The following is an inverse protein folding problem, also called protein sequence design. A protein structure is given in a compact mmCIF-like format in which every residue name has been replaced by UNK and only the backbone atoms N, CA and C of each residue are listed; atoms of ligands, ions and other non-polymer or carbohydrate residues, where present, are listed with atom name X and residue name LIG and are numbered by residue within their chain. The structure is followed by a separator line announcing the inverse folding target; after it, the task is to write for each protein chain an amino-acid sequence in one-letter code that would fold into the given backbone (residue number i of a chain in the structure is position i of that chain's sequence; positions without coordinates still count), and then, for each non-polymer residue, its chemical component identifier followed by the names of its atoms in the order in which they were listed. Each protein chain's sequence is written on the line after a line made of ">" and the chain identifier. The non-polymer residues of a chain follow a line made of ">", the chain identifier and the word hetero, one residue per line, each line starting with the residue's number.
data_IF_705351371087
#
_entry.id   IF_705351371087
#
_cell.length_a   1.000
_cell.length_b   1.000
_cell.length_c   1.000
_cell.angle_alpha   90.00
_cell.angle_beta   90.00
_cell.angle_gamma   90.00
#
_symmetry.space_group_name_H-M   'P 1'
#
loop_
_entity.id
_entity.type
_entity.pdbx_description
1 polymer ?
#
# COMPACT_ATOMS: atom_id res chain seq x y z
N UNK A 1 -3.45 9.22 -14.39
CA UNK A 1 -2.15 8.26 -14.07
C UNK A 1 -2.35 7.00 -13.88
N UNK A 2 -1.20 6.17 -14.13
CA UNK A 2 -0.92 4.73 -14.31
C UNK A 2 0.04 4.43 -13.13
N UNK A 3 -0.27 3.08 -12.57
CA UNK A 3 0.75 3.10 -11.54
C UNK A 3 1.97 2.60 -11.78
N UNK A 4 2.65 2.52 -13.12
CA UNK A 4 3.96 2.39 -13.36
C UNK A 4 4.73 3.86 -13.27
N UNK A 5 3.66 4.73 -13.47
CA UNK A 5 4.15 6.72 -13.23
C UNK A 5 4.26 6.56 -11.73
N UNK A 6 4.15 5.91 -10.46
CA UNK A 6 4.10 5.95 -9.53
C UNK A 6 5.36 5.46 -8.57
N UNK A 7 6.48 5.38 -9.65
CA UNK A 7 8.05 5.00 -8.70
C UNK A 7 7.37 3.84 -8.24
N UNK A 8 6.93 2.96 -8.31
CA UNK A 8 7.02 0.98 -7.66
C UNK A 8 7.76 0.48 -8.31
N UNK A 9 8.35 -0.24 -7.61
CA UNK A 9 9.24 -1.63 -8.09
C UNK A 9 8.56 -2.66 -8.93
N UNK A 10 8.99 -3.31 -9.62
CA UNK A 10 8.22 -4.22 -10.87
C UNK A 10 7.53 -4.93 -9.54
N UNK A 11 7.84 -5.75 -8.50
CA UNK A 11 7.33 -6.60 -7.76
C UNK A 11 5.71 -6.07 -7.34
N UNK A 12 5.90 -4.66 -6.99
CA UNK A 12 4.86 -4.19 -6.53
C UNK A 12 3.58 -3.91 -7.97
N UNK A 13 4.61 -3.56 -9.47
CA UNK A 13 3.52 -4.01 -9.95
C UNK A 13 3.04 -5.13 -11.00
N UNK A 14 3.78 -5.96 -10.73
CA UNK A 14 3.34 -7.23 -10.87
C UNK A 14 1.84 -8.07 -9.83
N UNK A 15 2.15 -7.37 -8.73
CA UNK A 15 1.25 -7.83 -8.14
C UNK A 15 -0.59 -6.87 -7.92
N UNK A 16 -0.14 -5.82 -8.42
CA UNK A 16 -1.44 -4.75 -8.76
C UNK A 16 -2.02 -5.36 -9.89
N UNK A 17 -1.28 -5.50 -11.20
CA UNK A 17 -1.77 -6.40 -12.50
C UNK A 17 -2.35 -7.82 -12.44
N UNK A 18 -2.02 -8.42 -11.17
CA UNK A 18 -2.15 -9.81 -10.75
C UNK A 18 -3.78 -9.80 -10.01
N UNK A 19 -4.26 -8.67 -9.40
CA UNK A 19 -5.08 -8.20 -8.63
C UNK A 19 -6.30 -7.54 -9.89
N UNK A 20 -5.81 -7.36 -10.96
CA UNK A 20 -6.85 -6.77 -11.77
C UNK A 20 -6.74 -5.12 -11.67
N UNK A 21 -5.71 -4.24 -11.34
CA UNK A 21 -6.01 -3.24 -10.84
C UNK A 21 -5.28 -2.11 -11.88
N UNK A 22 -6.51 -1.45 -12.55
CA UNK A 22 -5.87 -0.91 -13.62
C UNK A 22 -5.23 0.46 -13.87
N UNK A 23 -5.94 1.21 -12.87
CA UNK A 23 -5.54 2.32 -12.41
C UNK A 23 -5.91 2.84 -10.64
N UNK A 24 -4.50 3.47 -10.65
CA UNK A 24 -4.63 3.85 -8.75
C UNK A 24 -6.09 4.79 -9.11
N UNK A 25 -6.66 4.82 -7.70
CA UNK A 25 -7.38 5.47 -7.21
C UNK A 25 -7.40 7.05 -6.75
N UNK A 26 -7.89 7.88 -6.28
CA UNK A 26 -7.65 9.25 -6.27
C UNK A 26 -6.67 9.33 -4.88
N UNK A 27 -7.30 9.05 -3.91
CA UNK A 27 -6.20 8.22 -2.56
C UNK A 27 -4.83 7.70 -2.84
N UNK A 28 -4.67 6.51 -4.01
CA UNK A 28 -3.82 6.31 -4.05
C UNK A 28 -2.61 7.14 -5.19
N UNK A 29 -2.87 8.07 -5.87
CA UNK A 29 -2.55 9.12 -6.86
C UNK A 29 -1.70 10.13 -5.77
N UNK A 30 -2.83 10.00 -4.66
CA UNK A 30 -2.24 11.22 -4.33
C UNK A 30 -1.11 11.15 -2.79
N UNK A 31 -1.46 9.60 -2.34
CA UNK A 31 -1.00 9.20 -0.80
C UNK A 31 0.32 8.47 -1.53
N UNK A 32 0.40 7.72 -2.70
CA UNK A 32 1.67 7.03 -3.04
C UNK A 32 3.04 7.79 -3.16
N UNK A 33 2.82 8.88 -3.76
CA UNK A 33 4.35 9.57 -3.80
C UNK A 33 4.49 10.16 -3.11
N UNK A 34 3.62 10.88 -1.88
CA UNK A 34 4.20 11.72 -0.89
C UNK A 34 4.73 10.42 -0.20
N UNK A 35 4.35 9.47 0.40
CA UNK A 35 4.82 8.31 1.14
C UNK A 35 5.68 8.09 0.36
N UNK A 36 6.11 7.85 -0.46
CA UNK A 36 7.90 6.98 -1.08
C UNK A 36 8.68 8.02 -0.96
N UNK A 37 8.74 9.48 -1.12
CA UNK A 37 9.84 10.79 -1.19
C UNK A 37 9.98 11.05 0.44
N UNK A 38 9.37 11.11 1.26
CA UNK A 38 9.23 11.85 2.29
C UNK A 38 9.29 10.50 3.46
N UNK A 39 10.27 10.74 4.94
CA UNK A 39 9.88 10.13 5.99
C UNK A 39 9.29 10.92 6.76
N UNK A 40 7.44 11.08 6.53
CA UNK A 40 6.96 11.84 7.33
C UNK A 40 5.07 11.32 7.90
N UNK A 41 4.92 12.33 8.69
CA UNK A 41 3.76 11.33 9.48
C UNK A 41 2.42 11.90 8.06
N UNK A 42 1.76 11.27 8.11
CA UNK A 42 0.93 11.84 6.91
C UNK A 42 -0.71 10.96 7.76
N UNK A 43 -1.71 11.75 7.29
CA UNK A 43 -2.77 11.44 7.31
C UNK A 43 -3.91 11.31 6.46
N UNK A 44 -3.99 10.30 5.83
CA UNK A 44 -5.23 10.46 4.17
C UNK A 44 -6.81 9.45 4.76
N UNK A 45 -7.44 10.65 4.06
CA UNK A 45 -8.79 10.36 4.51
C UNK A 45 -9.48 10.00 3.12
N UNK A 46 -10.45 8.44 3.46
CA UNK A 46 -11.04 8.17 2.48
C UNK A 46 -12.43 7.20 2.36
N UNK A 47 -13.46 7.48 1.56
CA UNK A 47 -14.44 6.49 1.77
C UNK A 47 -13.77 5.08 1.75
N UNK A 48 -14.81 4.10 2.14
CA UNK A 48 -14.29 2.77 2.26
C UNK A 48 -14.87 2.41 0.68
N UNK A 49 -13.79 1.43 0.34
CA UNK A 49 -13.79 1.06 -1.07
C UNK A 49 -12.69 1.76 -2.20
N UNK A 50 -11.82 3.11 -1.29
CA UNK A 50 -11.40 3.82 -2.23
C UNK A 50 -10.05 3.12 -2.62
N UNK A 51 -9.60 2.38 -2.25
CA UNK A 51 -8.33 1.24 -2.16
C UNK A 51 -7.65 1.97 -1.19
N UNK A 52 -7.78 2.30 0.18
CA UNK A 52 -6.84 3.10 1.22
C UNK A 52 -6.02 2.06 1.40
N UNK A 53 -5.93 0.83 1.74
CA UNK A 53 -5.22 -0.38 2.16
C UNK A 53 -4.05 -0.12 1.27
N UNK A 54 -4.23 -0.68 -0.02
CA UNK A 54 -2.87 0.04 -1.28
C UNK A 54 -2.09 1.16 -1.39
N UNK A 55 -3.05 2.29 -0.81
CA UNK A 55 -2.41 3.56 -0.91
C UNK A 55 -1.26 3.91 0.46
N UNK A 56 -1.78 2.69 1.50
CA UNK A 56 -0.19 2.73 2.33
C UNK A 56 0.31 1.81 2.33
N UNK A 57 0.28 0.59 1.74
CA UNK A 57 0.49 -1.09 1.34
C UNK A 57 1.89 -0.91 0.60
N UNK A 58 1.90 0.08 -0.43
CA UNK A 58 2.79 -0.50 -1.23
C UNK A 58 3.73 0.70 -1.41
N UNK A 59 3.51 1.88 -0.81
CA UNK A 59 4.80 2.48 -0.36
C UNK A 59 5.40 1.75 1.39
N UNK A 60 4.96 1.31 2.14
CA UNK A 60 5.04 0.18 2.66
C UNK A 60 6.32 -0.85 2.56
N UNK A 61 5.55 -1.46 1.72
CA UNK A 61 6.54 -2.42 0.95
C UNK A 61 7.72 -2.01 -0.29
N UNK A 62 7.47 -1.09 -0.06
CA UNK A 62 9.22 -0.17 -0.85
C UNK A 62 10.02 0.23 0.30
N UNK A 63 9.81 0.72 1.18
CA UNK A 63 10.27 1.26 2.65
C UNK A 63 11.04 -0.51 2.87
N UNK A 64 10.76 -1.47 2.79
CA UNK A 64 11.46 -3.17 3.84
C UNK A 64 11.97 -3.26 3.70
N UNK A 65 12.64 -3.78 4.57
CA UNK A 65 14.26 -4.54 4.46
C UNK A 65 14.00 -5.85 4.48
N UNK A 66 13.77 -6.42 3.41
CA UNK A 66 13.15 -8.15 3.43
C UNK A 66 14.40 -8.81 3.90
N UNK A 67 15.79 -8.26 3.99
CA UNK A 67 16.71 -8.94 5.16
C UNK A 67 16.57 -9.11 6.00
N UNK A 68 15.93 -8.31 6.80
CA UNK A 68 15.73 -7.75 8.12
C UNK A 68 14.87 -8.96 8.86
N UNK A 69 15.04 -9.41 10.24
CA UNK A 69 14.10 -10.33 10.89
C UNK A 69 12.84 -9.66 11.79
N UNK A 70 13.53 -8.12 12.09
CA UNK A 70 13.00 -7.67 12.64
C UNK A 70 11.45 -7.17 12.67
N UNK A 71 10.67 -6.50 13.54
CA UNK A 71 9.31 -6.15 12.92
C UNK A 71 9.93 -4.68 12.96
N UNK A 72 9.53 -4.25 11.17
CA UNK A 72 9.43 -2.89 10.65
C UNK A 72 8.34 -2.03 10.49
N UNK A 73 7.23 -2.69 10.76
CA UNK A 73 6.24 -1.84 10.65
C UNK A 73 4.74 -2.38 11.78
N UNK A 74 3.43 -1.56 12.24
CA UNK A 74 3.04 -1.82 13.10
C UNK A 74 1.33 -1.44 12.31
N UNK A 75 0.41 -2.43 11.91
CA UNK A 75 -0.91 -1.53 11.56
C UNK A 75 -1.83 -2.01 12.79
N UNK A 76 -2.43 -0.72 13.23
CA UNK A 76 -3.64 -0.89 14.01
C UNK A 76 -4.87 -0.77 13.20
N UNK A 77 -5.96 -1.74 14.08
CA UNK A 77 -7.48 -1.75 13.17
C UNK A 77 -8.12 -1.82 14.49
N UNK A 78 -9.37 -0.81 14.72
CA UNK A 78 -10.35 -0.97 15.39
C UNK A 78 -11.11 -2.16 16.03
N UNK A 79 -11.46 -2.80 14.74
CA UNK A 79 -11.85 -4.13 14.90
C UNK A 79 -11.03 -5.39 14.42
N UNK A 80 -11.18 -7.00 14.81
CA UNK A 80 -10.53 -7.87 13.82
C UNK A 80 -11.03 -7.97 12.65
N UNK A 81 -12.17 -7.95 12.24
CA UNK A 81 -12.62 -8.20 11.36
C UNK A 81 -11.59 -7.23 9.98
N UNK A 82 -11.65 -5.83 10.63
CA UNK A 82 -10.89 -4.91 9.66
C UNK A 82 -9.62 -5.58 9.53
N UNK A 83 -8.71 -5.94 10.89
CA UNK A 83 -7.66 -6.42 11.21
C UNK A 83 -6.87 -7.47 10.39
N UNK A 84 -8.48 -8.31 9.90
CA UNK A 84 -8.06 -9.73 9.11
C UNK A 84 -8.29 -8.90 7.50
N UNK A 85 -9.10 -8.46 6.79
CA UNK A 85 -9.14 -7.72 6.38
C UNK A 85 -7.79 -7.06 5.07
N UNK A 86 -7.38 -6.33 6.41
CA UNK A 86 -6.01 -5.85 6.11
C UNK A 86 -4.47 -7.03 5.72
N UNK A 87 -4.93 -7.78 6.13
CA UNK A 87 -3.58 -8.81 6.54
C UNK A 87 -4.03 -9.44 4.89
N UNK A 88 -4.95 -9.97 4.82
CA UNK A 88 -5.24 -10.60 3.21
C UNK A 88 -5.21 -9.68 2.49
N UNK A 89 -5.17 -8.43 2.07
CA UNK A 89 -4.72 -7.58 1.40
C UNK A 89 -3.28 -7.35 1.56
N UNK A 90 -2.68 -7.39 2.79
CA UNK A 90 -0.73 -7.40 2.56
C UNK A 90 -0.78 -8.48 1.80
N UNK A 91 -1.22 -9.45 2.06
CA UNK A 91 -0.71 -10.88 1.26
C UNK A 91 -0.70 -11.22 -0.25
N UNK A 92 -1.86 -10.16 -0.39
CA UNK A 92 -1.86 -10.75 -1.51
C UNK A 92 -1.27 -9.54 -2.97
N UNK A 93 -1.07 -8.32 -2.08
CA UNK A 93 0.00 -7.35 -2.50
C UNK A 93 1.88 -7.79 -2.23
N UNK A 94 1.73 -8.50 -1.55
CA UNK A 94 3.00 -8.98 -1.08
C UNK A 94 3.47 -10.19 -2.16
N UNK A 95 2.90 -10.60 -3.17
CA UNK A 95 3.32 -11.34 -3.86
C UNK A 95 4.57 -10.90 -5.38
#
# INVERSE_FOLDING_TARGET
>A
MLFNELNLKESSLKAIEALGFEAPTEIQEKSIPILLENDIDFIGQAQTGTGKTAAFALPLFEKLDLKSKDIQSLILAPTRELANQICEEFKKLSR
#
